data_IF_964607806051
#
_entry.id   IF_964607806051
#
_cell.length_a   1.000
_cell.length_b   1.000
_cell.length_c   1.000
_cell.angle_alpha   90.00
_cell.angle_beta   90.00
_cell.angle_gamma   90.00
#
_symmetry.space_group_name_H-M   'P 1'
#
loop_
_entity.id
_entity.type
_entity.pdbx_description
1 polymer ?
#
# COMPACT_ATOMS: atom_id res chain seq x y z
N UNK A 1 -42.04 -3.08 44.25
CA UNK A 1 -41.96 -2.25 43.53
C UNK A 1 -41.10 -2.38 41.90
N UNK A 2 -41.74 -2.90 41.16
CA UNK A 2 -40.76 -2.96 39.86
C UNK A 2 -39.86 -2.03 39.46
N UNK A 3 -38.41 -1.80 39.40
CA UNK A 3 -37.21 -1.04 38.62
C UNK A 3 -37.19 -1.41 37.63
N UNK A 4 -37.67 -0.85 36.58
CA UNK A 4 -37.20 -1.02 34.94
C UNK A 4 -36.03 -0.02 34.47
N UNK A 5 -34.95 -1.14 34.53
CA UNK A 5 -33.42 -0.73 33.96
C UNK A 5 -33.73 -0.46 32.18
N UNK A 6 -33.71 0.98 31.79
CA UNK A 6 -33.40 1.81 30.71
C UNK A 6 -31.65 1.27 30.29
N UNK A 7 -31.80 0.04 29.18
CA UNK A 7 -30.67 -0.24 28.47
C UNK A 7 -30.65 0.81 27.87
N UNK A 8 -29.42 1.97 27.96
CA UNK A 8 -29.33 3.00 26.98
C UNK A 8 -28.06 2.42 25.93
N UNK A 9 -28.55 1.65 24.98
CA UNK A 9 -27.91 1.15 23.77
C UNK A 9 -26.81 2.50 22.92
N UNK A 10 -25.51 1.85 23.57
CA UNK A 10 -24.60 3.01 22.77
C UNK A 10 -24.36 2.46 21.41
N UNK A 11 -24.90 2.88 20.37
CA UNK A 11 -24.32 3.23 19.21
C UNK A 11 -22.78 3.38 18.74
N UNK A 12 -22.38 2.48 18.78
CA UNK A 12 -20.55 2.50 17.94
C UNK A 12 -20.85 2.75 16.35
N UNK A 13 -20.99 3.56 16.32
CA UNK A 13 -20.80 4.23 14.80
C UNK A 13 -19.38 3.67 14.98
N UNK A 14 -19.02 3.03 13.83
CA UNK A 14 -17.37 2.58 13.43
C UNK A 14 -17.78 3.82 12.65
N UNK A 15 -16.92 4.78 12.96
CA UNK A 15 -16.13 5.62 11.97
C UNK A 15 -15.00 5.32 10.52
N UNK A 16 -15.83 4.55 9.60
CA UNK A 16 -15.10 4.08 8.57
C UNK A 16 -13.88 5.06 8.45
N UNK A 17 -12.51 4.73 8.56
CA UNK A 17 -11.38 5.66 9.05
C UNK A 17 -10.60 5.67 7.30
N UNK A 18 -10.32 7.47 6.83
CA UNK A 18 -10.97 7.23 5.67
C UNK A 18 -9.69 7.39 4.96
N UNK A 19 -9.14 6.12 4.98
CA UNK A 19 -7.54 5.53 4.84
C UNK A 19 -6.77 6.94 3.13
N UNK A 20 -5.88 7.20 3.54
CA UNK A 20 -5.09 8.37 2.80
C UNK A 20 -4.76 8.18 1.45
N UNK A 21 -5.01 7.94 0.30
CA UNK A 21 -4.45 7.63 -1.16
C UNK A 21 -3.16 8.05 -1.35
N UNK A 22 -1.97 7.76 -1.58
CA UNK A 22 -0.55 8.36 -2.10
C UNK A 22 -0.23 7.61 -3.53
N UNK A 23 -0.64 6.98 -3.79
CA UNK A 23 -0.72 6.19 -5.14
C UNK A 23 -1.63 5.56 -5.95
N UNK A 24 -2.22 5.90 -7.58
CA UNK A 24 -3.19 5.21 -7.83
C UNK A 24 -2.10 4.74 -9.34
N UNK A 25 -2.33 3.14 -9.86
CA UNK A 25 -1.65 2.94 -10.76
C UNK A 25 -2.59 2.34 -12.09
N UNK A 26 -2.82 2.67 -12.99
CA UNK A 26 -3.61 1.72 -13.71
C UNK A 26 -2.99 1.13 -14.83
N UNK A 27 -3.32 -0.36 -15.20
CA UNK A 27 -2.22 -1.35 -15.49
C UNK A 27 -2.95 -2.46 -15.90
N UNK A 28 -2.21 -3.26 -16.20
CA UNK A 28 -2.83 -4.64 -17.07
C UNK A 28 -2.55 -5.77 -15.78
N UNK A 29 -3.18 -6.19 -15.44
CA UNK A 29 -3.65 -7.15 -14.06
C UNK A 29 -2.98 -8.62 -14.55
N UNK A 30 -2.85 -9.22 -13.49
CA UNK A 30 -2.54 -10.48 -13.73
C UNK A 30 -3.71 -11.21 -14.76
N UNK A 31 -4.43 -11.34 -14.89
CA UNK A 31 -5.46 -12.11 -15.76
C UNK A 31 -5.75 -11.50 -17.26
N UNK A 32 -4.70 -10.39 -17.27
CA UNK A 32 -4.87 -9.58 -18.67
C UNK A 32 -6.10 -8.65 -18.80
N UNK A 33 -6.53 -8.19 -18.02
CA UNK A 33 -7.51 -7.14 -17.70
C UNK A 33 -6.76 -6.10 -16.80
N UNK A 34 -7.36 -4.68 -17.88
CA UNK A 34 -7.31 -3.30 -17.41
C UNK A 34 -7.33 -3.63 -15.60
N UNK A 35 -6.48 -2.99 -14.56
CA UNK A 35 -6.81 -2.67 -13.15
C UNK A 35 -6.19 -1.46 -12.80
N UNK A 36 -7.07 -1.15 -11.94
CA UNK A 36 -6.57 0.35 -11.06
C UNK A 36 -6.14 -0.24 -9.51
N UNK A 37 -4.93 -0.03 -9.26
CA UNK A 37 -4.65 -0.64 -8.12
C UNK A 37 -4.39 0.67 -7.52
N UNK A 38 -5.15 1.26 -6.41
CA UNK A 38 -4.99 2.15 -6.11
C UNK A 38 -4.35 1.86 -3.95
N UNK A 39 -3.32 2.54 -3.77
CA UNK A 39 -2.03 2.89 -2.78
C UNK A 39 -3.02 3.59 -1.31
N UNK A 40 -3.16 3.13 -0.19
CA UNK A 40 -3.59 4.15 0.72
C UNK A 40 -2.84 3.95 2.00
N UNK A 41 -2.39 4.94 2.78
CA UNK A 41 -1.50 4.89 3.54
C UNK A 41 -2.75 4.79 5.06
N UNK A 42 -2.65 3.53 6.06
CA UNK A 42 -3.50 3.59 7.44
C UNK A 42 -3.37 5.29 8.14
N UNK A 43 -4.61 5.63 8.14
CA UNK A 43 -4.92 6.78 9.06
C UNK A 43 -3.90 6.96 10.73
N UNK A 44 -3.66 5.65 11.04
CA UNK A 44 -3.59 5.62 12.44
C UNK A 44 -1.50 5.66 12.30
N UNK A 45 -1.81 5.36 11.09
CA UNK A 45 -0.02 5.36 10.37
C UNK A 45 0.64 6.66 10.24
N UNK A 46 -0.24 7.72 9.52
CA UNK A 46 -0.38 9.00 9.21
C UNK A 46 -0.17 10.05 10.24
N UNK A 47 -1.01 9.45 11.51
CA UNK A 47 -0.98 10.13 12.94
C UNK A 47 0.15 10.12 13.66
N UNK A 48 1.09 8.93 13.36
CA UNK A 48 1.86 8.40 14.27
C UNK A 48 3.44 8.79 13.98
N UNK A 49 3.51 9.24 12.17
CA UNK A 49 4.70 8.77 11.87
C UNK A 49 5.66 10.23 11.92
N UNK A 50 6.93 10.00 12.78
CA UNK A 50 7.90 11.39 12.42
C UNK A 50 8.60 11.37 10.97
N UNK A 51 8.84 12.36 10.50
CA UNK A 51 10.21 12.37 9.63
C UNK A 51 11.33 10.94 9.64
N UNK A 52 11.59 10.42 8.72
CA UNK A 52 12.85 9.50 8.52
C UNK A 52 13.98 10.03 7.66
N UNK A 53 15.26 9.68 8.19
CA UNK A 53 16.32 9.72 7.32
C UNK A 53 16.74 8.38 7.17
N UNK A 54 17.16 8.45 5.75
CA UNK A 54 18.53 7.36 4.99
C UNK A 54 18.92 7.99 4.49
N UNK A 55 20.71 8.11 5.20
CA UNK A 55 21.51 8.77 4.71
C UNK A 55 22.46 8.21 4.03
N UNK A 56 22.32 6.59 4.79
CA UNK A 56 23.06 5.52 3.55
C UNK A 56 22.24 4.99 2.58
N UNK A 57 20.89 4.85 2.87
CA UNK A 57 20.21 4.09 1.86
C UNK A 57 19.86 2.19 2.37
N UNK A 58 19.80 2.37 3.42
CA UNK A 58 19.87 1.42 4.06
C UNK A 58 18.40 0.64 4.23
N UNK A 59 17.50 1.57 4.56
CA UNK A 59 16.27 1.11 4.91
C UNK A 59 15.76 1.02 3.14
N UNK A 60 16.03 2.10 2.41
CA UNK A 60 15.53 1.97 0.73
C UNK A 60 16.10 0.40 1.17
N UNK A 61 16.99 0.09 0.66
CA UNK A 61 17.26 -1.27 0.35
C UNK A 61 16.39 -2.33 1.10
N UNK A 62 16.53 -2.34 2.44
CA UNK A 62 15.15 -3.38 2.71
C UNK A 62 13.79 -2.84 2.56
N UNK A 63 13.55 -1.58 2.20
CA UNK A 63 12.14 -1.55 1.65
C UNK A 63 12.00 -2.28 0.07
N UNK A 64 13.03 -2.30 -0.55
CA UNK A 64 13.35 -2.77 -1.91
C UNK A 64 12.94 -4.19 -1.54
N UNK A 65 14.05 -5.10 -0.76
CA UNK A 65 13.64 -6.21 -0.56
C UNK A 65 12.56 -6.63 0.00
N UNK A 66 11.74 -6.00 0.58
CA UNK A 66 9.97 -6.55 0.97
C UNK A 66 9.49 -6.20 0.16
N UNK A 67 9.56 -5.54 -0.99
CA UNK A 67 8.28 -5.24 -1.70
C UNK A 67 8.59 -5.92 -3.10
N UNK A 68 9.98 -6.44 -3.33
CA UNK A 68 10.06 -7.23 -4.60
C UNK A 68 9.68 -9.16 -4.01
N UNK A 69 9.38 -8.98 -3.00
CA UNK A 69 9.24 -10.25 -1.99
C UNK A 69 7.59 -10.31 -2.30
N UNK A 70 6.77 -9.16 -1.94
CA UNK A 70 5.64 -9.52 -2.15
C UNK A 70 4.90 -9.19 -3.23
N UNK A 71 5.80 -8.23 -4.18
CA UNK A 71 5.04 -7.98 -5.67
C UNK A 71 5.01 -8.72 -6.94
N UNK A 72 6.29 -9.60 -6.55
CA UNK A 72 6.53 -10.88 -7.51
C UNK A 72 4.88 -12.21 -7.07
N UNK A 73 4.76 -12.17 -6.17
CA UNK A 73 3.95 -13.30 -6.06
C UNK A 73 1.97 -12.46 -6.67
N UNK A 74 2.04 -11.26 -5.79
CA UNK A 74 0.87 -10.72 -6.17
C UNK A 74 0.51 -10.08 -7.36
N UNK A 75 1.63 -9.02 -8.40
CA UNK A 75 1.03 -9.18 -9.34
C UNK A 75 1.42 -10.61 -10.50
N UNK A 76 1.99 -11.63 -9.85
CA UNK A 76 2.12 -12.71 -11.02
C UNK A 76 3.58 -12.24 -11.90
N UNK A 77 4.03 -11.90 -11.59
CA UNK A 77 5.23 -11.13 -12.15
C UNK A 77 6.16 -11.97 -12.84
N UNK A 78 6.31 -11.73 -13.93
CA UNK A 78 8.00 -12.46 -14.69
C UNK A 78 9.00 -11.77 -14.96
N UNK A 79 10.32 -11.58 -14.84
CA UNK A 79 11.84 -10.79 -15.51
C UNK A 79 11.81 -9.64 -14.66
N UNK A 80 11.44 -9.75 -13.26
CA UNK A 80 11.10 -8.49 -12.47
C UNK A 80 12.86 -8.04 -12.38
N UNK A 81 12.59 -6.35 -12.51
CA UNK A 81 13.79 -5.44 -12.20
C UNK A 81 13.55 -4.30 -11.49
N UNK A 82 13.88 -4.18 -10.30
CA UNK A 82 13.63 -3.08 -9.42
C UNK A 82 14.37 -2.07 -10.15
N UNK A 83 13.41 -0.94 -10.29
CA UNK A 83 14.45 0.62 -11.05
C UNK A 83 14.46 1.04 -10.15
N UNK A 84 14.32 1.64 -8.67
CA UNK A 84 14.46 2.34 -7.71
C UNK A 84 13.37 1.99 -6.78
N UNK A 85 14.23 2.54 -5.36
CA UNK A 85 12.98 2.77 -3.90
C UNK A 85 13.13 4.22 -3.74
N UNK A 86 12.39 4.96 -3.62
CA UNK A 86 12.31 6.54 -3.14
C UNK A 86 11.83 6.61 -1.52
N UNK A 87 12.17 7.37 -0.79
CA UNK A 87 11.65 7.82 1.10
C UNK A 87 10.79 8.96 0.11
N UNK A 88 9.71 8.80 0.12
CA UNK A 88 8.51 9.67 0.50
C UNK A 88 8.42 10.14 1.59
N UNK A 89 8.04 11.76 2.18
CA UNK A 89 8.06 11.92 3.65
C UNK A 89 6.28 12.61 3.87
N UNK A 90 5.63 12.82 2.54
CA UNK A 90 4.36 13.30 2.96
C UNK A 90 3.48 12.56 2.33
N UNK A 91 1.91 12.07 3.27
CA UNK A 91 1.44 12.56 4.05
C UNK A 91 2.08 12.02 5.15
N UNK A 92 3.03 10.76 5.00
CA UNK A 92 4.15 10.69 6.39
C UNK A 92 4.75 9.35 5.68
N UNK A 93 6.51 9.28 6.57
CA UNK A 93 7.37 8.34 5.77
C UNK A 93 6.52 7.43 4.80
N UNK A 94 7.32 6.83 3.60
CA UNK A 94 7.61 5.68 3.51
C UNK A 94 8.30 5.80 2.31
N UNK A 95 7.99 3.88 2.03
CA UNK A 95 9.08 3.87 1.10
C UNK A 95 8.18 3.27 -0.51
N UNK A 96 8.73 4.04 -1.70
CA UNK A 96 8.19 3.99 -2.82
C UNK A 96 8.64 2.90 -3.67
N UNK A 97 8.90 1.97 -3.83
CA UNK A 97 9.49 0.94 -4.79
C UNK A 97 8.63 0.85 -6.06
N UNK A 98 9.57 0.78 -7.19
CA UNK A 98 8.80 1.08 -8.63
C UNK A 98 9.94 0.22 -9.46
N UNK A 99 9.50 -1.10 -10.41
CA UNK A 99 9.69 -2.39 -10.74
C UNK A 99 9.44 -1.75 -12.13
N UNK A 100 9.96 -2.99 -12.99
CA UNK A 100 9.58 -3.32 -14.26
C UNK A 100 9.47 -4.60 -14.68
N UNK A 101 8.66 -5.47 -15.21
CA UNK A 101 8.32 -6.88 -15.26
C UNK A 101 7.19 -7.29 -16.14
N UNK A 102 7.57 -8.15 -16.86
CA UNK A 102 5.89 -8.46 -17.08
C UNK A 102 4.65 -9.09 -16.70
N UNK A 103 3.41 -8.74 -16.30
CA UNK A 103 2.18 -9.31 -16.10
C UNK A 103 1.16 -9.26 -17.11
N UNK A 104 0.27 -10.40 -17.13
CA UNK A 104 -0.66 -11.00 -18.41
C UNK A 104 0.05 -10.29 -19.43
N UNK A 105 1.18 -11.04 -19.74
CA UNK A 105 1.45 -10.86 -20.90
C UNK A 105 2.28 -9.89 -21.47
N UNK A 106 2.14 -8.34 -20.42
CA UNK A 106 2.98 -6.94 -20.85
C UNK A 106 3.65 -6.54 -20.28
N UNK A 107 4.68 -6.11 -20.40
CA UNK A 107 6.04 -5.69 -19.85
C UNK A 107 5.53 -4.22 -19.89
N UNK A 108 5.84 -3.72 -18.32
CA UNK A 108 4.77 -2.62 -17.88
C UNK A 108 5.56 -2.29 -16.23
N UNK A 109 5.28 -0.85 -15.62
CA UNK A 109 6.13 -0.67 -14.72
C UNK A 109 5.24 -0.44 -13.70
N UNK A 110 5.16 -1.27 -12.28
CA UNK A 110 4.25 -1.44 -11.23
C UNK A 110 5.25 -1.21 -9.89
N UNK A 111 4.47 -0.97 -8.54
CA UNK A 111 4.60 -0.50 -7.62
C UNK A 111 4.06 -1.55 -6.24
N UNK A 112 5.08 -0.93 -5.31
CA UNK A 112 4.98 -1.53 -4.30
C UNK A 112 5.38 -0.55 -3.21
N UNK A 113 4.44 -0.07 -2.04
CA UNK A 113 4.49 0.74 -1.07
C UNK A 113 5.20 0.43 0.54
N UNK A 114 5.80 0.47 0.99
CA UNK A 114 6.44 -0.06 2.92
C UNK A 114 6.60 0.90 3.00
N UNK A 115 6.02 0.88 4.32
CA UNK A 115 5.88 1.79 5.51
C UNK A 115 7.63 1.49 6.15
N UNK A 116 7.23 2.56 7.23
CA UNK A 116 8.82 3.14 7.15
C UNK A 116 9.27 1.48 8.37
N UNK A 117 8.40 0.72 9.10
CA UNK A 117 8.29 -0.31 9.93
C UNK A 117 8.42 -1.59 8.72
N UNK A 118 8.53 -1.46 7.66
CA UNK A 118 9.03 -2.04 6.67
C UNK A 118 7.99 -3.25 6.20
N UNK A 119 6.18 -2.96 6.82
CA UNK A 119 5.11 -3.82 6.14
C UNK A 119 5.08 -2.88 4.95
N UNK A 120 4.23 -4.09 3.93
CA UNK A 120 3.92 -3.69 3.10
C UNK A 120 2.52 -2.89 2.71
N UNK A 121 2.11 -2.31 1.91
CA UNK A 121 0.77 -1.60 1.90
C UNK A 121 -0.12 -2.60 1.02
N UNK A 122 -1.15 -3.30 1.44
CA UNK A 122 -2.14 -4.06 0.75
C UNK A 122 -2.65 -2.87 -0.47
N UNK A 123 -2.88 -3.17 -1.99
CA UNK A 123 -3.32 -2.07 -2.51
C UNK A 123 -4.82 -2.38 -2.66
N UNK A 124 -6.05 -1.17 -2.88
CA UNK A 124 -6.97 -1.98 -3.19
C UNK A 124 -7.34 -2.00 -5.09
N UNK A 125 -7.76 -3.47 -5.63
CA UNK A 125 -7.89 -3.51 -6.72
C UNK A 125 -9.20 -3.08 -7.63
N UNK A 126 -9.51 -1.85 -8.73
CA UNK A 126 -10.66 -1.72 -8.88
C UNK A 126 -10.45 -2.48 -10.71
N UNK A 127 -11.53 -3.39 -10.94
CA UNK A 127 -11.18 -3.87 -12.23
C UNK A 127 -12.68 -3.42 -13.08
N UNK A 128 -12.27 -2.81 -14.09
CA UNK A 128 -13.29 -2.55 -15.26
C UNK A 128 -14.11 -3.77 -15.48
N UNK A 129 -15.61 -3.27 -14.99
CA UNK A 129 -16.59 -4.27 -15.21
C UNK A 129 -16.40 -4.33 -16.78
#
# INVERSE_FOLDING_TARGET
>A
MKRLILLCSLCWATAAMAAQTVLTSYMVGPGGSPVTYIFALPDDYVAAQAPISDPNGDLQHQAGVNALQWAKPFYQARDVYLLGVELKQTPAPYFLAKFNGEIGGQRQAFYAIVLASGTVVQPTALVAQ
#
